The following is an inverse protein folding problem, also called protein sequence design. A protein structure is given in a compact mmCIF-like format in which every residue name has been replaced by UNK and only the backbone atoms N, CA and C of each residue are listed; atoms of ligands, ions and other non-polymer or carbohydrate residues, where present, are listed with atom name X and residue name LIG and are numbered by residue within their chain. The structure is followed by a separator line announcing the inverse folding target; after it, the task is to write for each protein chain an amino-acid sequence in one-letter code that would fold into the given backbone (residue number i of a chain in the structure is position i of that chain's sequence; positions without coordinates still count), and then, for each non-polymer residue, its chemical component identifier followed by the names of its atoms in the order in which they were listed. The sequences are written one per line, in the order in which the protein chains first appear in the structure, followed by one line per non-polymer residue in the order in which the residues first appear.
data_IF_517653828869
#
_entry.id   IF_517653828869
#
_cell.length_a   1.000
_cell.length_b   1.000
_cell.length_c   1.000
_cell.angle_alpha   90.00
_cell.angle_beta   90.00
_cell.angle_gamma   90.00
#
_symmetry.space_group_name_H-M   'P 1'
#
loop_
_entity.id
_entity.type
_entity.pdbx_description
1 polymer ?
#
# COMPACT_ATOMS: atom_id res chain seq x y z
N UNK A 1 12.24 -1.11 8.30
CA UNK A 1 12.30 -2.57 9.09
C UNK A 1 12.23 -2.14 10.51
N UNK A 2 11.74 -2.81 11.42
CA UNK A 2 11.81 -2.86 12.85
C UNK A 2 13.01 -3.62 13.38
N UNK A 3 13.88 -2.55 13.92
CA UNK A 3 14.86 -3.04 14.73
C UNK A 3 14.93 -3.45 16.25
N UNK A 4 13.30 -3.46 16.35
CA UNK A 4 13.26 -3.63 17.54
C UNK A 4 13.03 -2.73 19.17
N UNK A 5 13.82 -1.61 18.03
CA UNK A 5 13.42 -0.24 19.21
C UNK A 5 13.08 0.70 18.43
N UNK A 6 12.98 1.00 17.22
CA UNK A 6 12.56 1.85 16.13
C UNK A 6 12.55 1.13 14.63
N UNK A 7 11.03 2.32 14.21
CA UNK A 7 11.25 1.96 12.66
C UNK A 7 12.37 2.47 11.89
N UNK A 8 13.22 1.95 11.44
CA UNK A 8 14.74 2.69 10.52
C UNK A 8 14.11 2.23 9.00
N UNK A 9 14.34 3.61 8.49
CA UNK A 9 13.54 3.73 6.95
C UNK A 9 14.71 3.04 6.01
N UNK A 10 15.04 2.35 4.89
CA UNK A 10 15.49 2.27 3.80
C UNK A 10 16.54 3.75 3.60
N UNK A 11 17.71 3.97 3.53
CA UNK A 11 18.26 4.66 2.92
C UNK A 11 18.78 4.82 1.59
N UNK A 12 18.76 3.85 0.57
CA UNK A 12 18.63 3.55 -0.36
C UNK A 12 18.41 2.15 -1.04
N UNK A 13 18.13 2.18 -2.53
CA UNK A 13 17.72 1.41 -3.13
C UNK A 13 18.22 0.97 -4.57
N UNK A 14 18.37 0.22 -5.41
CA UNK A 14 18.86 -0.36 -6.26
C UNK A 14 18.04 0.07 -7.51
N UNK A 15 16.32 0.40 -7.44
CA UNK A 15 15.53 0.32 -8.09
C UNK A 15 15.59 1.81 -9.24
N UNK A 16 16.25 2.23 -9.33
CA UNK A 16 16.65 3.12 -9.95
C UNK A 16 17.65 3.34 -10.92
N UNK A 17 18.49 1.90 -10.28
CA UNK A 17 19.97 1.75 -11.46
C UNK A 17 19.41 0.35 -12.25
N UNK A 18 18.09 -0.49 -11.81
CA UNK A 18 17.39 -1.48 -12.90
C UNK A 18 16.42 -0.43 -13.60
N UNK A 19 15.44 -0.04 -13.41
CA UNK A 19 14.33 0.39 -13.63
C UNK A 19 14.93 1.61 -15.10
N UNK A 20 15.67 1.21 -15.70
CA UNK A 20 15.99 2.62 -17.00
C UNK A 20 15.53 1.98 -18.38
N UNK A 21 15.23 3.05 -19.14
CA UNK A 21 14.35 3.00 -20.35
C UNK A 21 13.56 1.83 -20.35
N UNK A 22 13.50 1.00 -21.41
CA UNK A 22 12.15 0.23 -21.15
C UNK A 22 11.56 -0.63 -19.93
N UNK A 23 12.93 -0.92 -19.17
CA UNK A 23 12.38 -1.65 -17.82
C UNK A 23 11.81 -0.80 -17.23
N UNK A 24 10.21 -1.65 -17.21
CA UNK A 24 9.24 -0.99 -15.95
C UNK A 24 8.93 -1.60 -14.95
N UNK A 25 9.92 -3.11 -15.54
CA UNK A 25 9.52 -4.40 -14.21
C UNK A 25 10.56 -4.99 -13.63
N UNK A 26 11.05 -5.26 -12.32
CA UNK A 26 12.00 -6.07 -11.85
C UNK A 26 12.00 -7.11 -10.62
N UNK A 27 12.47 -8.35 -10.62
CA UNK A 27 11.86 -9.28 -9.94
C UNK A 27 12.24 -9.23 -8.76
N UNK A 28 13.26 -8.26 -8.39
CA UNK A 28 14.05 -8.21 -7.21
C UNK A 28 14.44 -7.06 -7.09
N UNK A 29 14.35 -6.32 -5.98
CA UNK A 29 15.00 -5.04 -5.36
C UNK A 29 16.28 -5.22 -4.01
N UNK A 30 17.15 -4.68 -4.03
CA UNK A 30 18.07 -4.19 -2.55
C UNK A 30 17.46 -3.07 -2.07
N UNK A 31 17.36 -3.15 -0.30
CA UNK A 31 17.25 -1.72 0.06
C UNK A 31 18.28 -1.62 1.67
N UNK A 32 19.14 -0.84 1.96
CA UNK A 32 19.86 -0.28 2.48
C UNK A 32 19.24 0.44 3.38
N UNK A 33 19.43 -0.22 4.74
CA UNK A 33 19.17 0.52 6.44
C UNK A 33 20.06 0.94 6.66
N UNK A 34 20.30 2.04 7.94
CA UNK A 34 21.12 2.19 8.48
C UNK A 34 21.23 1.42 10.54
N UNK A 35 21.93 1.33 10.45
CA UNK A 35 22.13 1.02 12.13
C UNK A 35 22.93 -0.48 11.91
N UNK A 36 22.68 -1.42 12.99
CA UNK A 36 22.96 -2.70 13.18
C UNK A 36 22.35 -3.89 13.50
N UNK A 37 22.17 -4.78 12.65
CA UNK A 37 20.85 -5.62 12.91
C UNK A 37 22.01 -7.07 12.98
N UNK A 38 21.38 -7.51 14.22
CA UNK A 38 22.17 -8.61 14.45
C UNK A 38 21.28 -10.23 14.77
N UNK A 39 19.70 -10.04 14.84
CA UNK A 39 18.61 -10.90 15.22
C UNK A 39 18.74 -11.60 14.07
N UNK A 40 17.89 -12.57 13.76
CA UNK A 40 17.85 -13.44 12.61
C UNK A 40 16.59 -13.13 11.96
N UNK A 41 15.84 -12.19 12.74
CA UNK A 41 14.35 -11.84 11.66
C UNK A 41 14.29 -10.54 12.29
N UNK A 42 13.77 -9.94 11.44
CA UNK A 42 13.21 -8.46 11.47
C UNK A 42 11.77 -8.14 10.66
N UNK A 43 10.83 -7.43 11.23
CA UNK A 43 10.04 -7.15 10.48
C UNK A 43 9.97 -5.84 9.92
N UNK A 44 9.51 -5.68 8.67
CA UNK A 44 9.76 -5.10 7.60
C UNK A 44 7.99 -4.82 7.08
N UNK A 45 8.13 -2.90 6.62
CA UNK A 45 7.04 -2.49 6.08
C UNK A 45 6.87 -1.84 4.69
N UNK A 46 6.36 -2.22 3.91
CA UNK A 46 6.54 -1.23 2.64
C UNK A 46 5.11 -0.52 3.04
N UNK A 47 4.84 1.03 2.89
CA UNK A 47 3.44 1.96 3.51
C UNK A 47 3.08 2.37 1.99
N UNK A 48 3.91 2.36 1.45
CA UNK A 48 3.56 2.66 -0.16
C UNK A 48 4.09 3.84 -0.92
N UNK A 49 4.06 4.45 -1.77
CA UNK A 49 4.65 5.67 -2.23
C UNK A 49 4.12 7.19 -1.82
N UNK A 50 2.61 7.02 -0.88
CA UNK A 50 2.12 8.36 -0.21
C UNK A 50 1.89 8.08 1.23
N UNK A 51 2.85 6.59 1.80
CA UNK A 51 2.33 6.67 3.33
C UNK A 51 3.79 7.31 3.90
N UNK A 52 3.61 6.73 5.32
CA UNK A 52 4.58 7.39 6.03
C UNK A 52 5.19 6.61 6.78
N UNK A 53 6.06 6.12 7.98
CA UNK A 53 6.91 5.06 9.09
C UNK A 53 5.49 4.42 9.23
N UNK A 54 4.27 4.92 9.61
CA UNK A 54 3.40 3.90 10.47
C UNK A 54 1.99 3.79 9.94
N UNK A 55 2.06 4.94 8.60
CA UNK A 55 0.64 5.22 7.89
C UNK A 55 0.59 4.91 6.69
N UNK A 56 -0.61 3.94 6.08
CA UNK A 56 -0.30 4.33 4.52
C UNK A 56 -1.76 5.37 4.10
N UNK A 57 -1.50 5.42 2.97
CA UNK A 57 -2.60 6.22 2.59
C UNK A 57 -3.24 5.60 1.23
N UNK A 58 -4.41 5.06 0.73
CA UNK A 58 -4.94 4.57 -0.12
C UNK A 58 -5.93 5.98 -0.72
N UNK A 59 -5.28 6.35 -1.92
CA UNK A 59 -6.37 7.42 -2.56
C UNK A 59 -7.75 6.80 -3.04
N UNK A 60 -8.53 7.87 -2.60
CA UNK A 60 -9.49 7.89 -2.67
C UNK A 60 -10.39 7.73 -4.51
N UNK A 61 -9.13 8.57 -5.45
CA UNK A 61 -9.32 8.65 -6.68
C UNK A 61 -8.25 8.07 -7.23
N UNK A 62 -8.38 7.21 -7.90
CA UNK A 62 -7.51 6.31 -8.90
C UNK A 62 -8.10 6.33 -10.19
N UNK A 63 -6.69 6.76 -11.18
CA UNK A 63 -6.85 6.51 -12.37
C UNK A 63 -5.92 5.31 -13.45
N UNK A 64 -6.71 4.28 -14.24
CA UNK A 64 -6.62 2.77 -14.67
C UNK A 64 -6.05 3.58 -16.10
N UNK A 65 -4.89 4.32 -16.38
CA UNK A 65 -4.68 4.88 -17.91
C UNK A 65 -4.73 3.56 -19.03
N UNK A 66 -4.89 2.29 -18.64
CA UNK A 66 -5.34 1.00 -19.58
C UNK A 66 -6.13 0.12 -19.19
N UNK A 67 -6.91 -0.69 -19.92
CA UNK A 67 -7.53 -1.99 -19.52
C UNK A 67 -6.73 -2.75 -19.06
N UNK A 68 -6.99 -3.66 -18.23
CA UNK A 68 -5.78 -5.09 -17.59
C UNK A 68 -4.61 -4.19 -16.73
N UNK A 69 -4.15 -3.15 -17.24
CA UNK A 69 -2.97 -2.34 -16.61
C UNK A 69 -3.27 -2.02 -14.98
N UNK A 70 -2.66 -2.67 -14.39
CA UNK A 70 -2.21 -2.30 -12.62
C UNK A 70 -1.28 -1.44 -12.09
N UNK A 71 -0.83 -0.98 -13.11
CA UNK A 71 0.52 0.13 -12.92
C UNK A 71 -0.33 1.18 -11.60
N UNK A 72 -1.47 1.55 -12.08
CA UNK A 72 -1.64 2.67 -11.02
C UNK A 72 -2.23 2.17 -9.36
N UNK A 73 -1.73 1.13 -9.16
CA UNK A 73 -1.90 0.02 -7.73
C UNK A 73 -0.97 0.85 -7.13
N UNK A 74 0.11 1.21 -7.47
CA UNK A 74 1.70 1.38 -6.68
C UNK A 74 1.50 3.00 -6.39
N UNK A 75 0.96 3.81 -7.26
CA UNK A 75 0.60 5.31 -7.09
C UNK A 75 -0.35 5.52 -6.26
N UNK A 76 -1.28 4.63 -6.17
CA UNK A 76 -3.20 4.55 -5.37
C UNK A 76 -2.88 4.52 -3.71
N UNK A 77 -1.60 3.42 -3.07
CA UNK A 77 -1.99 2.82 -2.15
C UNK A 77 -1.75 1.41 -2.12
N UNK A 78 -0.52 0.84 -2.69
CA UNK A 78 -0.09 -0.66 -2.12
C UNK A 78 0.31 0.00 -0.91
N UNK A 79 0.77 -1.52 -0.55
CA UNK A 79 1.48 -1.70 0.87
C UNK A 79 1.52 -3.24 1.46
N UNK A 80 2.01 -3.53 1.85
CA UNK A 80 3.05 -5.12 2.23
C UNK A 80 3.54 -4.72 3.59
N UNK A 81 3.53 -6.25 4.53
CA UNK A 81 4.22 -6.59 5.03
C UNK A 81 5.66 -7.57 4.96
N UNK A 82 6.55 -8.03 5.51
CA UNK A 82 7.14 -9.25 5.28
C UNK A 82 8.57 -9.06 6.73
N UNK A 83 8.59 -10.38 6.91
CA UNK A 83 9.98 -10.68 7.83
C UNK A 83 10.86 -10.86 7.13
N UNK A 84 12.02 -9.83 7.32
CA UNK A 84 13.28 -9.78 6.54
C UNK A 84 14.12 -11.25 7.14
N UNK A 85 14.61 -12.17 6.99
CA UNK A 85 15.28 -13.05 7.45
C UNK A 85 16.80 -13.56 6.79
N UNK A 86 17.42 -13.35 7.80
CA UNK A 86 19.25 -13.51 7.83
C UNK A 86 19.80 -14.60 6.89
N UNK A 87 19.99 -13.62 5.97
CA UNK A 87 21.10 -14.85 4.65
C UNK A 87 22.21 -14.28 4.36
N UNK A 88 23.37 -14.72 5.37
CA UNK A 88 25.08 -14.49 5.68
C UNK A 88 25.06 -13.11 6.03
N UNK A 89 25.19 -12.07 4.98
CA UNK A 89 25.54 -10.63 5.40
C UNK A 89 24.35 -9.64 5.03
N UNK A 90 23.40 -10.49 4.54
CA UNK A 90 21.94 -9.38 4.26
C UNK A 90 21.06 -10.02 4.92
N UNK A 91 20.06 -10.13 4.27
CA UNK A 91 18.48 -10.46 4.66
C UNK A 91 17.36 -10.23 3.43
N UNK A 92 17.03 -11.30 3.65
CA UNK A 92 15.92 -12.03 2.40
C UNK A 92 14.46 -11.71 3.00
N UNK A 93 13.55 -11.25 1.80
CA UNK A 93 12.19 -11.58 2.36
C UNK A 93 11.46 -10.93 1.01
N UNK A 94 9.77 -11.26 1.31
CA UNK A 94 9.01 -11.20 0.26
C UNK A 94 7.97 -10.35 0.55
N UNK A 95 7.82 -9.46 0.34
CA UNK A 95 6.66 -8.37 0.74
C UNK A 95 5.18 -9.41 0.41
N UNK A 96 3.90 -8.95 1.29
CA UNK A 96 2.89 -9.50 1.61
C UNK A 96 1.66 -8.35 1.12
N UNK A 97 1.59 -8.14 0.30
CA UNK A 97 0.01 -7.50 0.02
C UNK A 97 -0.77 -7.49 1.22
N UNK A 98 -1.11 -6.04 1.47
CA UNK A 98 -1.83 -6.26 2.50
C UNK A 98 -3.35 -5.37 1.89
N UNK A 99 -3.07 -4.58 1.07
CA UNK A 99 -4.05 -3.42 0.47
C UNK A 99 -4.75 -4.53 -0.01
N UNK A 100 -6.09 -4.61 -0.24
CA UNK A 100 -7.34 -5.10 -0.62
C UNK A 100 -7.28 -4.78 -2.41
N UNK A 101 -7.16 -5.85 -3.33
CA UNK A 101 -7.91 -5.27 -4.46
C UNK A 101 -8.93 -5.55 -5.43
N UNK A 102 -9.79 -5.18 -6.37
CA UNK A 102 -10.61 -5.09 -6.44
C UNK A 102 -10.80 -4.77 -8.22
N UNK A 103 -11.36 -6.10 -8.56
CA UNK A 103 -11.55 -6.41 -10.45
C UNK A 103 -12.76 -6.38 -10.60
N UNK A 104 -13.00 -5.39 -11.36
CA UNK A 104 -14.28 -5.13 -12.64
C UNK A 104 -14.18 -5.58 -13.49
N UNK A 105 -15.39 -6.44 -14.02
CA UNK A 105 -15.24 -6.90 -15.61
C UNK A 105 -17.02 -6.78 -15.96
N UNK A 106 -17.02 -4.88 -16.53
CA UNK A 106 -18.03 -4.26 -16.70
C UNK A 106 -18.15 -5.18 -18.10
N UNK A 107 -19.96 -5.33 -18.22
CA UNK A 107 -20.14 -5.85 -19.72
C UNK A 107 -21.70 -4.88 -19.77
N UNK A 108 -22.02 -4.85 -21.22
CA UNK A 108 -23.23 -4.46 -21.63
C UNK A 108 -23.52 -5.62 -22.79
N UNK A 109 -25.15 -5.55 -22.53
CA UNK A 109 -26.08 -6.01 -23.64
C UNK A 109 -27.02 -4.77 -23.94
N UNK A 110 -26.60 -3.63 -24.17
CA UNK A 110 -27.24 -2.83 -24.57
C UNK A 110 -26.54 -2.10 -26.25
N UNK A 111 -26.97 -2.83 -27.07
CA UNK A 111 -26.80 -2.33 -28.57
C UNK A 111 -26.27 -0.78 -28.51
N UNK A 112 -26.81 0.44 -28.13
CA UNK A 112 -26.78 1.40 -28.20
C UNK A 112 -24.98 2.33 -27.46
N UNK A 113 -25.03 1.31 -26.40
CA UNK A 113 -23.57 1.22 -25.65
C UNK A 113 -22.82 0.53 -25.81
N UNK A 114 -22.40 -0.54 -27.07
CA UNK A 114 -21.75 -0.89 -27.61
C UNK A 114 -20.45 -0.22 -28.30
N UNK A 115 -19.20 -0.24 -27.87
CA UNK A 115 -18.06 0.28 -28.01
C UNK A 115 -18.33 1.85 -27.46
N UNK A 116 -18.91 1.70 -26.31
CA UNK A 116 -18.62 2.81 -25.44
C UNK A 116 -17.45 3.00 -24.59
N UNK A 117 -17.15 4.28 -23.97
CA UNK A 117 -15.85 4.01 -23.62
C UNK A 117 -16.62 4.33 -21.45
N UNK A 118 -15.97 3.32 -20.42
CA UNK A 118 -16.03 3.58 -19.41
C UNK A 118 -15.63 4.60 -18.78
N UNK A 119 -15.72 5.58 -18.43
CA UNK A 119 -15.15 6.84 -18.01
C UNK A 119 -14.74 7.24 -16.27
N UNK A 120 -16.02 6.49 -15.97
CA UNK A 120 -15.93 6.54 -14.50
C UNK A 120 -16.69 5.46 -13.34
N UNK A 121 -15.93 4.38 -12.29
CA UNK A 121 -16.49 4.24 -11.39
C UNK A 121 -16.72 4.81 -10.11
N UNK A 122 -17.82 4.67 -9.38
CA UNK A 122 -18.19 4.94 -8.14
C UNK A 122 -18.12 4.12 -7.34
N UNK A 123 -17.49 3.84 -6.30
CA UNK A 123 -17.65 2.44 -5.48
C UNK A 123 -18.21 3.24 -4.12
N UNK A 124 -19.25 3.10 -3.37
CA UNK A 124 -19.36 3.23 -1.78
C UNK A 124 -19.07 2.20 -0.72
N UNK A 125 -18.89 2.85 0.04
CA UNK A 125 -18.89 1.53 1.67
C UNK A 125 -19.53 1.96 2.79
N UNK A 126 -19.54 1.27 3.30
CA UNK A 126 -20.18 1.62 5.43
C UNK A 126 -19.05 1.66 6.15
N UNK A 127 -17.78 1.33 5.49
CA UNK A 127 -16.65 1.39 5.91
C UNK A 127 -15.95 2.15 5.41
N UNK A 128 -14.44 3.05 5.95
CA UNK A 128 -13.39 3.55 5.01
C UNK A 128 -12.61 2.78 4.45
N UNK A 129 -13.05 2.77 2.70
CA UNK A 129 -11.90 1.94 1.94
C UNK A 129 -11.07 3.16 0.98
N UNK A 130 -11.24 3.99 1.25
CA UNK A 130 -9.70 5.19 1.07
C UNK A 130 -9.53 6.01 2.04
N UNK A 131 -8.60 6.85 1.93
CA UNK A 131 -7.75 7.79 3.16
C UNK A 131 -6.87 7.03 3.69
N UNK A 132 -6.23 7.76 4.86
CA UNK A 132 -5.05 7.33 5.65
C UNK A 132 -5.36 6.37 6.91
N UNK A 133 -4.20 5.32 6.74
CA UNK A 133 -4.97 4.19 7.67
C UNK A 133 -3.48 4.04 8.76
N UNK A 134 -3.96 3.70 10.13
CA UNK A 134 -2.75 2.72 10.65
C UNK A 134 -1.83 1.79 10.35
N UNK A 135 -0.56 1.89 10.25
CA UNK A 135 -0.05 0.41 9.78
C UNK A 135 0.82 -0.09 10.99
N UNK A 136 0.91 -0.84 10.86
CA UNK A 136 2.11 -2.08 11.68
C UNK A 136 2.33 -3.12 10.71
N UNK A 137 2.95 -4.15 11.93
CA UNK A 137 3.86 -5.26 11.18
C UNK A 137 2.63 -6.36 10.77
N UNK A 138 0.95 -6.24 11.15
CA UNK A 138 0.07 -7.19 11.14
C UNK A 138 -0.35 -6.18 9.61
N UNK A 139 -0.40 -4.76 9.28
CA UNK A 139 -0.90 -4.32 8.33
C UNK A 139 -1.76 -3.13 8.62
N UNK A 140 -3.14 -2.74 7.86
CA UNK A 140 -3.38 -1.57 7.89
C UNK A 140 -4.29 -2.04 8.85
N UNK A 141 -4.64 -1.32 9.82
CA UNK A 141 -6.13 -0.74 10.75
C UNK A 141 -6.89 0.21 10.29
N UNK A 142 -7.98 0.26 10.26
CA UNK A 142 -8.73 1.31 9.91
C UNK A 142 -8.94 2.16 10.93
N UNK A 143 -8.92 3.40 10.67
CA UNK A 143 -8.66 4.39 11.83
C UNK A 143 -9.84 4.60 12.11
N UNK A 144 -9.23 4.85 14.35
CA UNK A 144 -10.65 4.74 14.96
C UNK A 144 -11.74 6.16 14.48
N UNK A 145 -12.66 5.69 14.40
CA UNK A 145 -14.10 6.80 14.20
C UNK A 145 -13.73 7.48 15.30
N UNK A 146 -13.79 9.26 14.53
CA UNK A 146 -13.72 10.57 15.94
C UNK A 146 -14.18 9.87 17.16
N UNK A 147 -13.59 9.99 18.28
CA UNK A 147 -14.37 10.01 19.79
C UNK A 147 -15.74 11.24 19.12
N UNK A 148 -16.71 10.99 19.46
CA UNK A 148 -17.97 12.12 19.27
C UNK A 148 -17.86 12.13 21.01
N UNK A 149 -17.71 13.12 21.19
CA UNK A 149 -17.71 13.86 22.73
C UNK A 149 -19.10 13.77 22.99
N UNK A 150 -19.33 13.48 23.97
CA UNK A 150 -20.44 13.18 24.94
C UNK A 150 -21.57 14.05 24.64
N UNK A 151 -22.91 14.09 24.06
CA UNK A 151 -23.65 14.84 23.79
C UNK A 151 -24.03 15.55 25.06
N UNK A 152 -23.88 16.42 25.80
CA UNK A 152 -24.29 16.92 27.06
C UNK A 152 -26.21 17.09 26.69
N UNK A 153 -26.10 16.04 27.77
CA UNK A 153 -28.27 15.79 27.85
C UNK A 153 -28.19 17.58 28.21
N UNK A 154 -29.14 17.73 27.88
CA UNK A 154 -29.71 19.45 28.38
C UNK A 154 -30.89 18.45 29.32
N UNK A 155 -31.20 18.71 30.58
CA UNK A 155 -31.99 18.15 31.15
C UNK A 155 -33.12 19.89 31.19
N UNK A 156 -34.19 20.13 30.84
CA UNK A 156 -35.25 20.86 31.19
C UNK A 156 -35.76 20.52 32.48
#
# INVERSE_FOLDING_TARGET
MNDGTDLQQSVRDNLGTQLVGSVTKVPTASFWFAGTFSNLNYPLRYTGKNGAKDKVTIAATQTQPLPADASHIGESGDCGTATATKSGNHYDFTLEHKAAYFTLTPFTTDATLVGGKLTKIKITANKPIAGTFDFDDSGSTPPMPPHRPPTASRST
#
